data_IF_055386821618
#
_entry.id   IF_055386821618
#
_cell.length_a   1.000
_cell.length_b   1.000
_cell.length_c   1.000
_cell.angle_alpha   90.00
_cell.angle_beta   90.00
_cell.angle_gamma   90.00
#
_symmetry.space_group_name_H-M   'P 1'
#
loop_
_entity.id
_entity.type
_entity.pdbx_description
1 polymer ?
#
# COMPACT_ATOMS: atom_id res chain seq x y z
N UNK A 1 2.61 6.73 6.01
CA UNK A 1 1.54 6.69 6.73
C UNK A 1 0.58 6.18 6.04
N UNK A 2 0.00 5.20 7.17
CA UNK A 2 -1.13 3.95 6.95
C UNK A 2 -2.15 4.75 6.03
N UNK A 3 -2.57 3.88 4.90
CA UNK A 3 -3.59 4.35 4.22
C UNK A 3 -4.81 3.57 4.91
N UNK A 4 -5.71 4.09 4.80
CA UNK A 4 -7.11 3.61 5.49
C UNK A 4 -8.53 3.89 4.90
N UNK A 5 -8.57 4.49 3.66
CA UNK A 5 -9.26 5.05 2.90
C UNK A 5 -8.85 4.41 1.21
N UNK A 6 -9.93 4.44 0.65
CA UNK A 6 -9.62 4.55 -1.46
C UNK A 6 -9.03 5.48 -1.84
N UNK A 7 -9.67 7.21 -1.29
CA UNK A 7 -9.28 8.00 -1.38
C UNK A 7 -7.81 8.47 -0.85
N UNK A 8 -7.31 8.04 -0.03
CA UNK A 8 -5.72 8.28 0.87
C UNK A 8 -4.98 6.94 -0.45
N UNK A 9 -5.41 5.67 -0.55
CA UNK A 9 -4.97 5.48 -1.67
C UNK A 9 -4.54 5.73 -2.88
N UNK A 10 -5.24 6.50 -3.33
CA UNK A 10 -5.28 7.04 -4.74
C UNK A 10 -4.48 8.02 -4.62
N UNK A 11 -4.09 9.14 -3.35
CA UNK A 11 -3.56 10.11 -3.35
C UNK A 11 -2.11 9.98 -2.86
N UNK A 12 -1.81 8.88 -2.47
CA UNK A 12 -0.48 7.31 -1.87
C UNK A 12 -0.02 7.16 -3.87
N UNK A 13 -0.68 6.54 -4.55
CA UNK A 13 -0.45 6.07 -6.05
C UNK A 13 -0.07 7.39 -7.07
N UNK A 14 -1.28 8.18 -6.72
CA UNK A 14 -0.92 9.71 -7.64
C UNK A 14 0.93 9.86 -6.77
N UNK A 15 0.94 10.46 -5.78
CA UNK A 15 1.97 10.86 -5.47
C UNK A 15 3.64 9.78 -5.92
N UNK A 16 3.32 8.47 -5.46
CA UNK A 16 4.30 7.54 -5.56
C UNK A 16 4.41 7.12 -7.01
N UNK A 17 3.74 7.64 -8.28
CA UNK A 17 3.93 7.58 -9.72
C UNK A 17 4.41 9.31 -9.79
N UNK A 18 4.63 9.93 -9.47
CA UNK A 18 5.04 11.41 -9.33
C UNK A 18 6.61 11.49 -9.43
N UNK A 19 7.02 10.03 -8.09
CA UNK A 19 8.41 10.75 -7.13
C UNK A 19 9.32 9.14 -8.24
N UNK A 20 8.26 8.51 -9.25
CA UNK A 20 8.89 7.27 -9.97
C UNK A 20 10.54 7.72 -10.62
N UNK A 21 10.48 9.18 -11.12
CA UNK A 21 11.77 9.25 -11.68
C UNK A 21 12.67 10.21 -10.65
N UNK A 22 12.42 9.87 -9.34
CA UNK A 22 13.29 10.45 -8.39
C UNK A 22 14.28 9.74 -8.55
N UNK A 23 15.64 10.01 -8.27
CA UNK A 23 17.20 8.80 -7.87
C UNK A 23 17.22 8.36 -6.34
N UNK A 24 17.44 7.12 -6.59
CA UNK A 24 17.26 6.51 -5.30
C UNK A 24 18.85 6.87 -4.38
N UNK A 25 18.22 7.36 -3.30
CA UNK A 25 18.72 8.19 -2.16
C UNK A 25 18.44 9.11 -1.76
N UNK A 26 17.69 10.23 -2.70
CA UNK A 26 17.48 11.26 -2.04
C UNK A 26 15.66 11.11 -1.78
N UNK A 27 15.60 12.47 -0.70
CA UNK A 27 14.38 12.52 0.22
C UNK A 27 12.95 11.99 -0.93
N UNK A 28 12.88 12.16 -2.07
CA UNK A 28 12.29 11.79 -2.75
C UNK A 28 11.96 10.31 -2.83
N UNK A 29 13.19 9.41 -3.33
CA UNK A 29 13.30 8.35 -3.28
C UNK A 29 12.82 7.84 -1.81
N UNK A 30 13.39 8.20 -0.61
CA UNK A 30 12.98 7.56 1.12
C UNK A 30 11.20 7.95 0.32
N UNK A 31 10.82 8.72 0.01
CA UNK A 31 9.37 9.14 0.63
C UNK A 31 8.46 8.14 -0.47
N UNK A 32 8.60 7.69 -1.80
CA UNK A 32 8.51 6.50 -2.92
C UNK A 32 8.67 5.49 -2.05
N UNK A 33 9.51 4.83 -1.14
CA UNK A 33 10.00 3.64 -0.24
C UNK A 33 8.78 3.63 0.32
N UNK A 34 8.49 4.32 1.11
CA UNK A 34 7.55 4.83 2.29
C UNK A 34 6.32 4.32 1.50
N UNK A 35 5.86 5.50 0.22
CA UNK A 35 4.39 5.04 -0.05
C UNK A 35 4.21 3.56 -1.09
N UNK A 36 5.09 2.79 -1.46
CA UNK A 36 4.81 1.69 -1.90
C UNK A 36 4.63 0.84 -0.48
N UNK A 37 5.72 0.90 0.33
CA UNK A 37 4.86 -0.07 1.24
C UNK A 37 3.66 0.31 2.30
N UNK A 38 3.13 1.16 2.11
CA UNK A 38 1.98 2.04 2.58
C UNK A 38 0.40 1.44 1.88
N UNK A 39 1.18 1.61 0.04
CA UNK A 39 0.04 1.17 -0.64
C UNK A 39 0.18 -0.23 -0.59
N UNK A 40 1.08 -1.43 -0.76
CA UNK A 40 1.19 -3.09 -0.14
C UNK A 40 0.90 -2.99 0.98
N UNK A 41 0.70 -2.28 1.98
CA UNK A 41 -0.26 -2.95 3.25
C UNK A 41 -1.45 -2.79 2.92
N UNK A 42 -1.89 -1.60 2.14
CA UNK A 42 -3.43 -1.72 2.31
C UNK A 42 -4.02 -2.41 0.84
N UNK A 43 -3.64 -2.78 -0.02
CA UNK A 43 -3.85 -4.09 -0.62
C UNK A 43 -3.52 -5.65 0.05
N UNK A 44 -2.93 -5.66 0.91
CA UNK A 44 -2.79 -6.72 1.74
C UNK A 44 -3.92 -6.93 2.77
N UNK A 45 -4.14 -5.95 3.54
CA UNK A 45 -5.08 -5.88 4.19
C UNK A 45 -6.44 -6.01 3.54
N UNK A 46 -6.83 -5.58 2.62
CA UNK A 46 -8.09 -5.94 1.80
C UNK A 46 -8.10 -7.07 1.05
N UNK A 47 -6.92 -7.72 0.63
CA UNK A 47 -7.13 -9.08 0.30
C UNK A 47 -7.64 -10.08 1.80
N UNK A 48 -7.06 -9.83 2.38
CA UNK A 48 -7.15 -10.20 4.19
C UNK A 48 -8.85 -10.65 4.26
N UNK A 49 -9.52 -8.80 4.29
CA UNK A 49 -11.02 -8.85 4.17
C UNK A 49 -11.70 -9.54 3.13
N UNK A 50 -11.08 -9.78 2.06
CA UNK A 50 -11.74 -10.86 0.99
C UNK A 50 -11.90 -12.11 1.31
N UNK A 51 -10.46 -12.39 1.64
CA UNK A 51 -10.50 -14.28 1.82
C UNK A 51 -11.69 -14.72 2.96
N UNK A 52 -12.84 -14.75 2.46
CA UNK A 52 -14.15 -15.18 2.89
C UNK A 52 -13.28 -16.37 4.06
N UNK A 53 -13.48 -16.71 5.59
CA UNK A 53 -12.83 -17.50 6.39
C UNK A 53 -12.94 -19.08 6.38
N UNK A 54 -12.51 -19.88 5.62
CA UNK A 54 -12.56 -21.01 5.31
C UNK A 54 -12.95 -21.80 6.99
N UNK A 55 -14.07 -22.18 6.88
CA UNK A 55 -14.02 -22.55 8.70
C UNK A 55 -13.24 -23.80 8.61
N UNK A 56 -12.82 -23.66 9.74
CA UNK A 56 -12.10 -24.81 10.80
C UNK A 56 -13.08 -26.25 10.58
N UNK A 57 -12.44 -27.24 9.69
CA UNK A 57 -13.04 -28.13 9.17
C UNK A 57 -12.69 -29.18 10.47
N UNK A 58 -13.51 -28.88 11.45
CA UNK A 58 -13.70 -29.64 12.53
C UNK A 58 -13.68 -31.33 11.98
N UNK A 59 -12.14 -31.87 12.27
CA UNK A 59 -12.48 -33.55 12.22
C UNK A 59 -11.91 -33.76 13.07
#
# INVERSE_FOLDING_TARGET
MPINSEQELEQAVQEFQRLSDAPEGSEDGRRRSVLDADIKAYYARCANTMRPGKPPSTG
#
